data_IF_234871532631
#
_entry.id   IF_234871532631
#
_cell.length_a   1.000
_cell.length_b   1.000
_cell.length_c   1.000
_cell.angle_alpha   90.00
_cell.angle_beta   90.00
_cell.angle_gamma   90.00
#
_symmetry.space_group_name_H-M   'P 1'
#
loop_
_entity.id
_entity.type
_entity.pdbx_description
1 polymer ?
#
# COMPACT_ATOMS: atom_id res chain seq x y z
N UNK A 1 29.03 -6.87 -27.28
CA UNK A 1 28.11 -5.58 -26.05
C UNK A 1 28.06 -6.27 -24.70
N UNK A 2 29.31 -6.48 -24.15
CA UNK A 2 28.69 -6.68 -22.84
C UNK A 2 28.27 -5.99 -21.86
N UNK A 3 27.00 -6.42 -21.42
CA UNK A 3 26.01 -6.10 -20.70
C UNK A 3 26.47 -5.67 -18.99
N UNK A 4 26.78 -4.71 -18.81
CA UNK A 4 27.90 -4.27 -17.69
C UNK A 4 26.57 -4.49 -16.62
N UNK A 5 27.16 -5.75 -16.21
CA UNK A 5 26.63 -6.06 -14.54
C UNK A 5 26.61 -5.06 -13.55
N UNK A 6 25.25 -4.21 -13.45
CA UNK A 6 24.81 -3.35 -12.16
C UNK A 6 25.49 -3.54 -11.24
N UNK A 7 26.54 -3.26 -10.46
CA UNK A 7 27.58 -3.61 -8.80
C UNK A 7 25.80 -3.46 -8.14
N UNK A 8 26.15 -4.88 -7.22
CA UNK A 8 25.58 -4.70 -6.05
C UNK A 8 25.07 -3.40 -5.05
N UNK A 9 24.38 -3.12 -4.46
CA UNK A 9 23.45 -2.02 -3.91
C UNK A 9 24.47 -2.14 -2.80
N UNK A 10 24.97 -0.83 -2.43
CA UNK A 10 26.11 -0.40 -1.20
C UNK A 10 24.90 0.03 -0.43
N UNK A 11 25.68 -0.63 1.57
CA UNK A 11 24.91 -0.81 2.37
C UNK A 11 24.10 0.39 2.49
N UNK A 12 24.64 1.19 2.76
CA UNK A 12 23.65 2.95 2.57
C UNK A 12 22.73 2.99 1.42
N UNK A 13 22.99 2.54 0.24
CA UNK A 13 21.72 2.64 -1.14
C UNK A 13 20.53 1.51 -0.16
N UNK A 14 20.98 0.42 0.19
CA UNK A 14 20.03 -0.33 0.91
C UNK A 14 19.18 0.10 2.04
N UNK A 15 19.96 0.92 2.91
CA UNK A 15 19.12 1.50 3.86
C UNK A 15 18.09 2.21 3.65
N UNK A 16 18.33 3.34 2.39
CA UNK A 16 17.70 4.51 1.85
C UNK A 16 16.07 3.73 1.21
N UNK A 17 16.31 2.31 0.59
CA UNK A 17 15.03 1.58 0.14
C UNK A 17 14.53 1.10 0.96
N UNK A 18 15.21 0.22 2.29
CA UNK A 18 14.31 0.26 3.25
C UNK A 18 13.64 0.86 4.21
N UNK A 19 14.33 2.14 4.42
CA UNK A 19 13.35 3.06 5.27
C UNK A 19 12.48 3.56 4.37
N UNK A 20 12.33 3.83 2.95
CA UNK A 20 11.30 4.10 1.73
C UNK A 20 10.36 2.94 2.11
N UNK A 21 10.72 1.79 1.90
CA UNK A 21 9.33 0.52 1.87
C UNK A 21 8.79 0.02 3.64
N UNK A 22 9.27 -0.12 4.45
CA UNK A 22 8.96 -0.04 5.59
C UNK A 22 8.56 1.00 5.57
N UNK A 23 8.45 2.35 5.94
CA UNK A 23 7.69 3.08 6.11
C UNK A 23 6.70 3.27 5.47
N UNK A 24 6.37 2.97 4.41
CA UNK A 24 5.03 2.39 3.71
C UNK A 24 4.39 1.45 4.23
N UNK A 25 5.05 0.74 5.08
CA UNK A 25 4.31 -1.21 5.48
C UNK A 25 4.03 -0.81 6.63
N UNK A 26 4.58 0.18 7.22
CA UNK A 26 4.12 1.42 9.00
C UNK A 26 2.78 1.27 8.46
N UNK A 27 2.63 2.14 7.58
CA UNK A 27 1.89 2.69 7.17
C UNK A 27 -0.02 2.15 7.09
N UNK A 28 0.72 0.96 6.12
CA UNK A 28 -0.46 -0.41 6.11
C UNK A 28 -1.04 -1.07 6.92
N UNK A 29 0.54 -1.17 8.14
CA UNK A 29 0.49 -1.98 8.96
C UNK A 29 -0.86 -1.32 10.26
N UNK A 30 -0.04 0.00 10.25
CA UNK A 30 -1.02 0.82 10.98
C UNK A 30 -2.85 0.54 10.90
N UNK A 31 -2.87 1.15 9.53
CA UNK A 31 -4.23 1.09 9.13
C UNK A 31 -5.01 -0.46 9.16
N UNK A 32 -4.44 -1.54 8.84
CA UNK A 32 -4.58 -2.94 9.07
C UNK A 32 -5.48 -2.97 10.68
N UNK A 33 -4.10 -2.54 11.71
CA UNK A 33 -4.76 -2.76 13.20
C UNK A 33 -6.07 -2.20 13.13
N UNK A 34 -5.67 -1.16 13.18
CA UNK A 34 -7.10 0.19 13.53
C UNK A 34 -8.14 -0.29 12.78
N UNK A 35 -8.20 -0.26 11.67
CA UNK A 35 -9.35 -1.21 11.22
C UNK A 35 -10.00 -2.66 11.23
N UNK A 36 -9.08 -3.32 11.74
CA UNK A 36 -9.18 -5.01 12.31
C UNK A 36 -10.20 -4.48 13.90
N UNK A 37 -9.54 -3.89 14.69
CA UNK A 37 -9.91 -3.34 16.49
C UNK A 37 -11.87 -3.16 15.75
N UNK A 38 -12.27 -2.46 14.52
CA UNK A 38 -14.00 -1.84 14.47
C UNK A 38 -14.51 -3.05 13.55
N UNK A 39 -13.66 -3.77 13.11
CA UNK A 39 -14.26 -5.10 11.76
C UNK A 39 -14.44 -6.15 12.48
N UNK A 40 -14.34 -6.41 13.67
CA UNK A 40 -14.42 -7.49 14.82
C UNK A 40 -15.33 -7.29 15.89
N UNK A 41 -16.04 -5.92 15.97
CA UNK A 41 -16.96 -5.44 16.95
C UNK A 41 -17.95 -6.20 17.34
N UNK A 42 -18.73 -6.51 15.69
CA UNK A 42 -19.99 -7.54 16.20
C UNK A 42 -19.63 -8.61 16.53
N UNK A 43 -19.01 -9.15 16.55
CA UNK A 43 -18.28 -10.23 17.21
C UNK A 43 -17.83 -10.29 18.72
N UNK A 44 -17.25 -9.47 19.07
CA UNK A 44 -17.16 -9.16 20.51
C UNK A 44 -18.02 -8.62 21.32
N UNK A 45 -19.07 -8.13 20.49
CA UNK A 45 -20.20 -7.38 21.19
C UNK A 45 -21.18 -8.79 21.24
N UNK A 46 -21.33 -9.90 20.74
CA UNK A 46 -22.15 -10.94 20.62
C UNK A 46 -23.52 -10.65 19.42
N UNK A 47 -23.38 -9.46 18.92
CA UNK A 47 -24.52 -9.12 17.93
C UNK A 47 -24.33 -10.13 16.79
N UNK A 48 -23.64 -10.37 16.56
CA UNK A 48 -23.13 -11.63 14.89
C UNK A 48 -23.41 -10.95 14.15
N UNK A 49 -23.56 -11.78 12.84
CA UNK A 49 -24.02 -11.19 11.57
C UNK A 49 -25.62 -12.35 11.35
N UNK A 50 -26.56 -11.32 10.96
CA UNK A 50 -27.39 -12.71 10.14
C UNK A 50 -26.68 -13.48 8.84
N UNK A 51 -27.60 -14.22 8.32
CA UNK A 51 -27.09 -15.19 7.30
C UNK A 51 -26.69 -14.63 5.49
N UNK A 52 -27.95 -12.94 5.40
CA UNK A 52 -27.65 -12.15 4.41
C UNK A 52 -26.37 -11.31 4.77
N UNK A 53 -26.21 -10.77 5.73
CA UNK A 53 -24.85 -9.72 6.03
C UNK A 53 -23.88 -10.58 6.13
N UNK A 54 -23.90 -12.17 6.70
CA UNK A 54 -22.71 -12.79 6.01
C UNK A 54 -22.52 -12.88 4.29
N UNK A 55 -23.41 -13.19 3.82
CA UNK A 55 -23.46 -13.17 2.15
C UNK A 55 -23.03 -11.94 1.74
N UNK A 56 -23.43 -11.10 2.24
CA UNK A 56 -23.03 -9.52 1.59
C UNK A 56 -21.03 -9.47 2.02
N UNK A 57 -20.88 -9.69 3.34
CA UNK A 57 -19.51 -9.80 3.71
C UNK A 57 -18.63 -10.60 2.87
N UNK A 58 -18.84 -11.78 2.97
CA UNK A 58 -18.21 -12.74 1.72
C UNK A 58 -17.73 -12.03 0.69
N UNK A 59 -19.14 -12.10 -0.35
CA UNK A 59 -18.88 -10.97 -1.49
C UNK A 59 -18.04 -10.03 -1.29
N UNK A 60 -18.22 -9.22 -0.56
CA UNK A 60 -17.40 -7.79 0.03
C UNK A 60 -15.72 -7.87 -0.04
N UNK A 61 -15.49 -9.32 0.76
CA UNK A 61 -14.26 -9.41 1.02
C UNK A 61 -13.80 -9.83 -0.22
N UNK A 62 -14.72 -10.68 -1.28
CA UNK A 62 -14.04 -11.50 -2.53
C UNK A 62 -13.32 -10.10 -3.54
N UNK A 63 -14.29 -9.04 -3.65
CA UNK A 63 -14.54 -7.81 -4.24
C UNK A 63 -13.05 -7.19 -4.14
N UNK A 64 -13.15 -7.02 -2.43
CA UNK A 64 -11.94 -6.31 -1.97
C UNK A 64 -10.77 -6.49 -2.76
N UNK A 65 -10.62 -8.03 -2.13
CA UNK A 65 -9.04 -8.63 -2.49
C UNK A 65 -8.45 -8.75 -3.79
N UNK A 66 -10.02 -8.49 -4.83
CA UNK A 66 -9.75 -8.45 -6.02
C UNK A 66 -9.62 -7.05 -6.59
N UNK A 67 -9.94 -5.87 -6.40
CA UNK A 67 -10.11 -4.48 -7.00
C UNK A 67 -8.95 -3.97 -6.18
N UNK A 68 -8.68 -4.02 -4.78
CA UNK A 68 -7.92 -3.11 -4.19
C UNK A 68 -6.48 -4.21 -3.84
N UNK A 69 -7.17 -5.26 -3.45
CA UNK A 69 -5.53 -6.31 -2.85
C UNK A 69 -5.04 -6.14 -5.02
N UNK A 70 -5.12 -7.55 -5.33
CA UNK A 70 -4.51 -7.33 -6.14
C UNK A 70 -4.38 -6.95 -7.27
N UNK A 71 -5.24 -5.65 -8.30
CA UNK A 71 -5.31 -5.00 -9.07
C UNK A 71 -4.86 -3.66 -8.51
N UNK A 72 -5.05 -2.99 -7.43
CA UNK A 72 -5.04 -1.93 -6.77
C UNK A 72 -3.57 -1.70 -6.01
N UNK A 73 -2.89 -2.71 -5.61
CA UNK A 73 -2.06 -2.92 -4.39
C UNK A 73 -1.06 -3.53 -5.42
N UNK A 74 -1.09 -5.06 -5.96
CA UNK A 74 -0.47 -5.84 -6.07
C UNK A 74 0.50 -5.64 -7.64
N UNK A 75 -0.60 -5.41 -8.22
CA UNK A 75 -0.19 -4.60 -9.90
C UNK A 75 0.18 -3.65 -10.09
N UNK A 76 -0.45 -2.62 -9.01
CA UNK A 76 -0.31 -1.18 -9.63
C UNK A 76 0.92 -0.29 -8.32
N UNK A 77 0.49 -0.71 -7.02
CA UNK A 77 1.63 0.31 -6.12
C UNK A 77 2.27 -0.21 -5.68
N UNK A 78 2.51 -1.39 -5.32
CA UNK A 78 3.60 -2.05 -5.04
C UNK A 78 4.58 -2.38 -5.59
N UNK A 79 4.71 -2.26 -6.66
CA UNK A 79 6.03 -2.58 -7.99
C UNK A 79 6.43 -1.15 -8.17
N UNK A 80 5.32 -0.07 -8.19
CA UNK A 80 5.95 1.88 -8.25
C UNK A 80 6.93 1.94 -6.71
N UNK A 81 6.14 1.30 -5.90
CA UNK A 81 6.50 1.83 -4.63
C UNK A 81 8.15 1.17 -4.62
N UNK A 82 8.16 -0.02 -4.61
CA UNK A 82 9.51 -0.55 -4.00
C UNK A 82 10.38 0.06 -5.83
N UNK A 83 10.28 -0.24 -6.94
CA UNK A 83 10.93 0.88 -7.90
C UNK A 83 11.10 1.71 -7.30
N UNK A 84 10.62 2.99 -7.15
CA UNK A 84 10.94 4.68 -6.44
C UNK A 84 11.81 4.28 -5.60
N UNK A 85 11.60 3.49 -4.34
CA UNK A 85 12.70 3.35 -3.24
C UNK A 85 14.04 2.98 -3.54
N UNK A 86 14.08 2.36 -4.72
CA UNK A 86 15.10 1.76 -5.29
C UNK A 86 16.07 2.36 -5.88
N UNK A 87 15.33 3.51 -7.12
CA UNK A 87 15.72 4.38 -7.06
C UNK A 87 16.34 5.39 -6.81
N UNK A 88 15.45 6.02 -5.62
CA UNK A 88 16.15 7.24 -4.34
C UNK A 88 17.23 6.67 -3.66
N UNK A 89 17.86 5.18 -3.44
CA UNK A 89 18.81 4.50 -3.18
C UNK A 89 20.05 4.88 -3.73
N UNK A 90 19.48 4.70 -5.23
CA UNK A 90 20.98 5.04 -5.95
C UNK A 90 21.40 6.53 -6.33
N UNK A 91 20.60 7.37 -6.14
CA UNK A 91 20.66 8.73 -6.00
C UNK A 91 20.19 9.73 -4.71
N UNK A 92 20.81 9.37 -3.87
CA UNK A 92 20.37 9.64 -2.77
C UNK A 92 20.34 11.53 -2.49
N UNK A 93 19.15 12.26 -2.24
CA UNK A 93 18.97 13.27 -2.00
C UNK A 93 18.55 13.84 -0.32
N UNK A 94 19.06 14.05 0.85
CA UNK A 94 19.06 14.34 1.98
C UNK A 94 17.26 14.42 2.28
N UNK A 95 16.93 15.44 1.58
CA UNK A 95 15.05 15.76 1.68
C UNK A 95 14.62 14.69 1.56
N UNK A 96 14.50 13.93 0.29
CA UNK A 96 14.21 12.47 -0.43
C UNK A 96 14.48 11.48 0.54
N UNK A 97 15.26 11.51 1.31
CA UNK A 97 15.53 10.69 2.00
C UNK A 97 14.77 10.48 3.47
N UNK A 98 14.82 11.66 3.87
CA UNK A 98 13.25 12.02 5.15
C UNK A 98 12.44 11.76 5.13
N UNK A 99 11.79 12.17 3.15
CA UNK A 99 10.62 11.70 3.41
C UNK A 99 10.27 10.20 2.51
N UNK A 100 11.14 9.40 2.38
CA UNK A 100 11.43 8.36 1.78
C UNK A 100 10.21 7.82 1.35
N UNK A 101 9.23 7.16 2.07
CA UNK A 101 8.13 6.81 2.11
C UNK A 101 7.07 7.25 1.39
N UNK A 102 6.90 8.39 1.47
CA UNK A 102 5.78 9.30 1.07
C UNK A 102 6.43 9.70 -0.78
N UNK A 103 8.18 9.70 -0.52
CA UNK A 103 8.67 9.76 -2.62
C UNK A 103 8.27 8.59 -3.02
N UNK A 104 8.52 6.96 -2.19
CA UNK A 104 8.46 5.69 -2.49
C UNK A 104 6.28 5.93 -3.13
N UNK A 105 5.29 6.44 -2.42
CA UNK A 105 4.13 6.99 -2.81
C UNK A 105 3.92 7.36 -3.86
N UNK A 106 4.80 8.40 -4.47
CA UNK A 106 4.24 9.05 -5.80
C UNK A 106 4.21 10.77 -5.16
N UNK A 107 3.93 10.92 -3.82
CA UNK A 107 3.08 12.20 -3.13
C UNK A 107 3.61 13.22 -3.56
N UNK A 108 5.19 13.54 -3.88
CA UNK A 108 6.20 14.79 -4.13
C UNK A 108 6.90 14.13 -5.31
N UNK A 109 7.35 15.31 -6.04
CA UNK A 109 8.25 14.87 -7.08
C UNK A 109 7.81 13.59 -7.91
N UNK A 110 7.02 13.60 -8.60
CA UNK A 110 6.60 12.98 -9.81
C UNK A 110 5.77 13.60 -10.84
N UNK A 111 5.86 13.16 -11.87
CA UNK A 111 4.80 14.03 -13.26
C UNK A 111 3.68 14.23 -12.61
N UNK A 112 3.29 15.67 -12.89
CA UNK A 112 2.26 15.98 -12.98
C UNK A 112 0.61 15.24 -12.48
N UNK A 113 0.48 14.45 -13.62
CA UNK A 113 -0.74 13.52 -13.93
C UNK A 113 -1.02 12.34 -12.99
N UNK A 114 0.87 12.10 -12.34
CA UNK A 114 0.93 11.27 -11.48
C UNK A 114 0.89 11.45 -9.89
N UNK A 115 1.12 12.93 -9.79
CA UNK A 115 0.95 13.21 -8.27
C UNK A 115 -0.66 13.78 -8.31
N UNK A 116 -1.38 14.62 -9.13
CA UNK A 116 -2.74 14.23 -9.04
C UNK A 116 -3.64 13.07 -8.32
N UNK A 117 -3.15 11.82 -9.47
CA UNK A 117 -3.41 10.43 -9.15
C UNK A 117 -3.30 10.35 -7.53
N UNK A 118 -2.17 10.57 -7.07
CA UNK A 118 -1.91 9.57 -5.90
C UNK A 118 -2.39 11.12 -5.25
N UNK A 119 -2.70 12.18 -5.21
CA UNK A 119 -3.22 13.45 -3.98
C UNK A 119 -4.87 12.32 -4.06
N UNK A 120 -5.84 12.70 -5.57
CA UNK A 120 -7.16 12.08 -5.65
C UNK A 120 -7.22 10.85 -4.72
N UNK A 121 -6.36 10.03 -5.15
CA UNK A 121 -6.46 8.38 -3.86
C UNK A 121 -6.44 8.70 -2.40
N UNK A 122 -5.65 9.64 -2.30
CA UNK A 122 -5.82 9.70 -0.50
C UNK A 122 -6.97 10.78 -0.21
N UNK A 123 -7.15 11.42 -1.02
CA UNK A 123 -8.35 12.58 -0.70
C UNK A 123 -9.64 11.16 -0.75
N UNK A 124 -9.36 10.40 -1.95
CA UNK A 124 -10.75 9.78 -1.48
C UNK A 124 -10.49 8.63 -1.05
N UNK A 125 -9.95 8.32 -0.08
CA UNK A 125 -9.62 7.26 1.21
C UNK A 125 -10.16 8.17 2.86
N UNK A 126 -9.85 9.09 2.25
CA UNK A 126 -9.78 9.95 3.81
C UNK A 126 -11.55 10.40 3.74
N UNK A 127 -12.48 10.19 2.62
CA UNK A 127 -13.33 10.71 2.57
C UNK A 127 -14.27 9.60 2.64
N UNK A 128 -13.48 8.05 2.18
CA UNK A 128 -14.37 7.11 2.64
C UNK A 128 -14.42 6.82 3.82
N UNK A 129 -13.08 6.94 4.25
CA UNK A 129 -13.09 6.34 5.94
C UNK A 129 -14.00 7.86 6.77
N UNK A 130 -14.58 8.58 6.56
CA UNK A 130 -15.29 9.66 7.09
C UNK A 130 -16.38 9.22 6.89
N UNK A 131 -16.80 8.72 5.87
CA UNK A 131 -18.03 8.27 5.14
C UNK A 131 -18.41 7.15 6.07
N UNK A 132 -17.41 6.12 6.05
CA UNK A 132 -17.48 4.68 6.83
C UNK A 132 -18.19 4.55 8.36
N UNK A 133 -17.72 5.75 8.83
CA UNK A 133 -17.29 6.02 9.98
C UNK A 133 -19.67 6.83 10.58
N UNK A 134 -19.96 6.89 9.37
CA UNK A 134 -21.65 7.21 9.70
C UNK A 134 -22.45 6.36 9.78
N UNK A 135 -21.44 4.61 8.99
CA UNK A 135 -22.85 3.64 8.92
C UNK A 135 -23.05 2.76 10.41
N UNK A 136 -24.22 2.48 10.04
CA UNK A 136 -24.44 1.80 11.17
C UNK A 136 -23.77 0.40 11.43
N UNK A 137 -23.83 0.13 12.92
CA UNK A 137 -23.28 -1.54 12.88
C UNK A 137 -24.36 -2.83 12.52
N UNK A 138 -24.41 -3.60 11.86
CA UNK A 138 -22.98 -3.76 11.28
C UNK A 138 -22.47 -3.73 10.03
N UNK A 139 -23.20 -2.86 9.69
CA UNK A 139 -22.67 -2.08 8.17
C UNK A 139 -21.60 -1.69 7.98
N UNK A 140 -20.56 -0.94 9.40
CA UNK A 140 -19.76 -0.35 9.33
C UNK A 140 -18.52 -1.80 9.03
N UNK A 141 -18.82 -2.53 10.10
CA UNK A 141 -18.12 -3.41 10.28
C UNK A 141 -17.46 -4.52 9.15
N UNK A 142 -18.84 -4.86 8.23
CA UNK A 142 -18.93 -5.39 7.33
C UNK A 142 -17.68 -4.92 5.92
N UNK A 143 -17.72 -3.34 6.09
CA UNK A 143 -17.22 -2.70 5.15
C UNK A 143 -15.97 -2.58 5.67
N UNK A 144 -15.23 -2.40 6.57
CA UNK A 144 -13.94 -2.76 7.06
C UNK A 144 -13.11 -3.93 7.23
N UNK A 145 -14.26 -4.97 7.18
CA UNK A 145 -13.39 -6.03 6.88
C UNK A 145 -12.81 -6.82 5.71
N UNK A 146 -13.02 -5.93 4.24
CA UNK A 146 -13.07 -5.82 3.23
C UNK A 146 -12.11 -5.12 2.93
N UNK A 147 -12.01 -3.84 3.78
CA UNK A 147 -10.96 -3.26 3.67
C UNK A 147 -9.92 -3.59 4.13
N UNK A 148 -9.80 -4.18 4.97
CA UNK A 148 -8.91 -4.82 6.04
C UNK A 148 -7.94 -6.07 5.11
N UNK A 149 -8.94 -7.20 4.47
CA UNK A 149 -8.58 -8.04 3.85
C UNK A 149 -7.64 -7.12 2.30
N UNK A 150 -8.04 -6.19 1.76
CA UNK A 150 -7.52 -5.71 0.19
C UNK A 150 -6.09 -5.23 0.96
N UNK A 151 -6.14 -4.29 2.07
CA UNK A 151 -4.83 -3.74 2.70
C UNK A 151 -3.77 -5.18 3.40
N UNK A 152 -4.56 -5.82 4.03
CA UNK A 152 -3.37 -7.21 4.28
C UNK A 152 -3.00 -7.72 2.96
N UNK A 153 -3.60 -7.94 1.99
CA UNK A 153 -3.16 -8.71 0.70
C UNK A 153 -1.72 -7.57 0.26
N UNK A 154 -2.32 -6.24 -0.21
CA UNK A 154 -1.43 -5.12 -0.39
C UNK A 154 0.25 -5.15 0.92
N UNK A 155 -0.13 -5.28 2.00
CA UNK A 155 0.90 -5.22 3.22
C UNK A 155 1.92 -6.07 2.39
N UNK A 156 1.07 -7.53 2.45
CA UNK A 156 2.09 -8.98 2.25
C UNK A 156 2.58 -8.74 0.63
N UNK A 157 2.13 -8.40 -0.37
CA UNK A 157 2.35 -8.40 -1.93
C UNK A 157 3.56 -6.81 -1.92
N UNK A 158 3.63 -6.04 -0.79
CA UNK A 158 5.06 -5.32 -0.60
C UNK A 158 5.98 -5.85 0.37
N UNK A 159 5.73 -6.50 1.21
CA UNK A 159 6.59 -7.36 1.58
C UNK A 159 7.57 -8.23 1.03
N UNK A 160 6.56 -9.41 0.30
CA UNK A 160 7.35 -10.09 -0.79
C UNK A 160 7.71 -9.59 -1.95
N UNK A 161 7.46 -8.48 -2.40
CA UNK A 161 8.24 -7.81 -3.44
C UNK A 161 9.37 -6.97 -3.21
N UNK A 162 9.47 -6.11 -1.60
CA UNK A 162 10.31 -6.18 -1.39
C UNK A 162 11.76 -7.02 -1.32
N UNK A 163 11.21 -8.04 -0.66
CA UNK A 163 12.25 -9.21 -0.34
C UNK A 163 12.96 -9.94 -1.54
N UNK A 164 12.44 -9.59 -2.70
CA UNK A 164 12.42 -10.20 -3.91
C UNK A 164 13.82 -9.09 -4.39
N UNK A 165 12.81 -7.86 -4.29
CA UNK A 165 14.50 -6.72 -4.97
C UNK A 165 15.78 -6.71 -4.15
N UNK A 166 15.38 -7.22 -2.72
CA UNK A 166 17.30 -6.89 -2.11
C UNK A 166 17.61 -8.23 -2.52
N UNK A 167 16.99 -9.04 -3.70
CA UNK A 167 17.70 -10.66 -3.69
C UNK A 167 18.28 -10.12 -5.07
N UNK A 168 18.06 -8.50 -5.84
CA UNK A 168 18.50 -8.29 -7.27
C UNK A 168 17.34 -8.01 -8.36
N UNK A 169 16.22 -8.61 -7.97
CA UNK A 169 14.54 -8.91 -8.57
C UNK A 169 14.13 -6.91 -8.08
N UNK A 170 14.28 -6.45 -9.00
CA UNK A 170 13.51 -4.71 -8.49
C UNK A 170 12.78 -4.69 -9.63
N UNK A 171 11.53 -4.54 -9.32
CA UNK A 171 10.48 -4.40 -10.08
C UNK A 171 10.77 -3.41 -11.35
N UNK A 172 10.92 -3.74 -12.80
CA UNK A 172 10.79 -2.93 -14.26
C UNK A 172 9.41 -2.57 -13.86
N UNK A 173 8.81 -1.04 -13.45
CA UNK A 173 8.26 -0.01 -13.60
C UNK A 173 8.78 1.02 -13.50
N UNK A 174 7.32 1.83 -14.20
CA UNK A 174 7.27 3.42 -14.56
C UNK A 174 7.45 3.83 -13.46
N UNK A 175 8.93 4.77 -13.34
CA UNK A 175 9.00 5.82 -11.78
C UNK A 175 8.12 7.33 -11.80
N UNK A 176 8.12 7.45 -12.96
CA UNK A 176 7.23 8.75 -12.99
C UNK A 176 7.67 10.21 -12.51
N UNK A 177 8.74 9.93 -12.96
CA UNK A 177 9.83 11.01 -11.91
C UNK A 177 9.50 12.21 -13.16
N UNK A 178 9.82 13.73 -12.66
CA UNK A 178 9.37 14.95 -13.44
C UNK A 178 10.82 14.89 -14.56
N UNK A 179 10.15 15.24 -16.03
CA UNK A 179 11.51 15.74 -16.68
C UNK A 179 12.31 16.77 -16.28
#
# INVERSE_FOLDING_TARGET
MTEAAVPPPSSASTLVATWGVLGVALLLAQAVVKLTLVAIDPFVTGQGLTPFEWAVCVAWIGASLYTEGYRGFQKAFVPRTVARAFHLATRPRTLFVVFAPAFAMALFHARPKRLVVSWMIVALITLAVVAVRHLPSPWRSIVDIGVVAGLGWGLVSLLVTFARALRGDVPDFALDLPS
#
